data_IF_477313524098
#
_entry.id   IF_477313524098
#
_cell.length_a   1.000
_cell.length_b   1.000
_cell.length_c   1.000
_cell.angle_alpha   90.00
_cell.angle_beta   90.00
_cell.angle_gamma   90.00
#
_symmetry.space_group_name_H-M   'P 1'
#
loop_
_entity.id
_entity.type
_entity.pdbx_description
1 polymer ?
#
# COMPACT_ATOMS: atom_id res chain seq x y z
N UNK A 1 -2.17 6.41 -25.39
CA UNK A 1 -2.20 7.65 -25.38
C UNK A 1 -3.39 8.58 -24.88
N UNK A 2 -4.54 7.53 -25.46
CA UNK A 2 -5.82 8.15 -25.45
C UNK A 2 -6.07 7.99 -23.76
N UNK A 3 -5.62 7.05 -23.07
CA UNK A 3 -6.22 6.95 -21.55
C UNK A 3 -5.18 7.53 -20.80
N UNK A 4 -4.59 8.75 -20.97
CA UNK A 4 -4.51 9.83 -19.97
C UNK A 4 -4.97 11.14 -20.00
N UNK A 5 -5.59 11.14 -20.73
CA UNK A 5 -6.39 12.58 -21.40
C UNK A 5 -7.80 12.37 -20.32
N UNK A 6 -8.19 11.52 -20.20
CA UNK A 6 -9.57 11.18 -19.11
C UNK A 6 -9.73 11.51 -17.73
N UNK A 7 -8.12 11.07 -17.24
CA UNK A 7 -7.96 11.92 -15.61
C UNK A 7 -7.73 13.12 -15.50
N UNK A 8 -7.63 13.82 -16.35
CA UNK A 8 -7.80 15.33 -16.22
C UNK A 8 -8.75 16.46 -16.11
N UNK A 9 -10.09 15.73 -16.65
CA UNK A 9 -11.18 16.28 -17.00
C UNK A 9 -11.97 16.15 -15.75
N UNK A 10 -11.89 15.83 -15.14
CA UNK A 10 -12.99 14.93 -13.44
C UNK A 10 -12.37 16.13 -12.35
N UNK A 11 -11.14 16.89 -12.93
CA UNK A 11 -10.84 17.89 -11.48
C UNK A 11 -11.66 19.30 -11.05
N UNK A 12 -12.60 19.36 -12.05
CA UNK A 12 -13.86 20.28 -12.29
C UNK A 12 -14.87 20.07 -11.64
N UNK A 13 -14.99 19.91 -9.66
CA UNK A 13 -16.47 20.35 -9.57
C UNK A 13 -16.64 19.80 -8.00
N UNK A 14 -16.44 20.56 -6.87
CA UNK A 14 -17.18 20.55 -5.94
C UNK A 14 -16.67 20.81 -4.29
N UNK A 15 -17.05 22.45 -4.36
CA UNK A 15 -16.66 22.85 -2.85
C UNK A 15 -17.48 22.14 -1.55
N UNK A 16 -16.59 20.93 -1.01
CA UNK A 16 -17.12 20.92 0.49
C UNK A 16 -16.22 22.10 1.54
N UNK A 17 -16.70 21.97 2.66
CA UNK A 17 -16.60 23.32 3.54
C UNK A 17 -15.37 22.78 3.96
N UNK A 18 -14.23 23.23 3.63
CA UNK A 18 -13.06 23.22 3.83
C UNK A 18 -12.43 24.30 5.11
N UNK A 19 -12.11 23.00 6.13
CA UNK A 19 -11.25 23.85 7.22
C UNK A 19 -9.99 25.31 7.04
N UNK A 20 -9.70 25.72 8.15
CA UNK A 20 -9.75 27.32 8.21
C UNK A 20 -8.01 27.10 7.57
N UNK A 21 -7.36 26.15 7.80
CA UNK A 21 -5.56 26.17 7.63
C UNK A 21 -5.13 25.45 6.84
N UNK A 22 -6.66 24.49 5.98
CA UNK A 22 -6.16 24.13 4.44
C UNK A 22 -6.45 25.61 3.27
N UNK A 23 -7.21 26.46 3.71
CA UNK A 23 -7.52 27.26 2.92
C UNK A 23 -6.68 28.65 2.98
N UNK A 24 -6.01 28.87 3.85
CA UNK A 24 -5.06 29.84 3.61
C UNK A 24 -3.39 29.54 2.76
N UNK A 25 -3.74 28.28 2.03
CA UNK A 25 -2.46 28.01 1.08
C UNK A 25 -3.95 27.07 -0.55
N UNK A 26 -5.08 27.33 -0.01
CA UNK A 26 -5.83 26.49 -1.59
C UNK A 26 -6.06 24.95 -1.41
N UNK A 27 -5.72 24.37 -0.60
CA UNK A 27 -5.75 23.05 0.10
C UNK A 27 -7.40 22.06 0.43
N UNK A 28 -7.46 21.25 0.14
CA UNK A 28 -8.41 20.51 0.73
C UNK A 28 -8.55 19.33 0.63
N UNK A 29 -9.54 18.27 1.40
CA UNK A 29 -9.01 17.17 1.21
C UNK A 29 -8.65 16.06 0.21
N UNK A 30 -9.56 16.49 -0.98
CA UNK A 30 -8.99 16.53 -1.95
C UNK A 30 -7.75 16.41 -2.76
N UNK A 31 -7.23 17.92 -2.72
CA UNK A 31 -5.77 18.06 -2.58
C UNK A 31 -4.63 17.24 -2.35
N UNK A 32 -5.01 17.27 -0.67
CA UNK A 32 -4.59 16.03 0.38
C UNK A 32 -4.61 14.48 -0.28
N UNK A 33 -5.31 14.28 -0.74
CA UNK A 33 -6.03 12.98 -1.07
C UNK A 33 -5.24 12.40 -2.61
N UNK A 34 -4.98 13.63 -3.70
CA UNK A 34 -4.15 13.24 -4.75
C UNK A 34 -2.74 13.77 -4.71
N UNK A 35 -2.39 14.25 -3.87
CA UNK A 35 -0.86 14.47 -3.74
C UNK A 35 -0.68 13.51 -2.97
N UNK A 36 -1.06 12.70 -1.67
CA UNK A 36 -0.20 11.56 -1.44
C UNK A 36 -0.43 10.38 -2.14
N UNK A 37 -1.75 10.01 -3.03
CA UNK A 37 -1.94 9.08 -3.71
C UNK A 37 -1.13 9.00 -4.89
N UNK A 38 -0.81 10.21 -5.90
CA UNK A 38 0.61 10.56 -6.66
C UNK A 38 1.94 10.27 -6.41
N UNK A 39 2.23 10.20 -5.01
CA UNK A 39 3.23 10.09 -4.56
C UNK A 39 3.47 8.53 -4.24
N UNK A 40 2.53 7.99 -3.76
CA UNK A 40 2.56 7.01 -3.90
C UNK A 40 2.50 5.71 -5.13
N UNK A 41 2.05 6.11 -5.68
CA UNK A 41 1.78 5.57 -6.85
C UNK A 41 3.12 5.72 -8.00
N UNK A 42 3.80 6.73 -7.66
CA UNK A 42 4.77 7.18 -8.54
C UNK A 42 6.14 6.70 -7.78
N UNK A 43 6.03 6.78 -6.73
CA UNK A 43 7.12 6.12 -5.91
C UNK A 43 7.67 4.69 -6.03
N UNK A 44 5.99 3.88 -5.94
CA UNK A 44 5.50 2.63 -5.62
C UNK A 44 5.88 2.02 -7.65
N UNK A 45 5.56 2.51 -8.34
CA UNK A 45 5.61 2.54 -9.98
C UNK A 45 7.40 2.35 -9.93
N UNK A 46 8.22 3.32 -9.72
CA UNK A 46 9.49 3.67 -9.67
C UNK A 46 10.35 2.27 -9.03
N UNK A 47 10.00 2.07 -7.95
CA UNK A 47 10.29 1.33 -6.93
C UNK A 47 10.04 -0.62 -7.48
N UNK A 48 9.14 -0.35 -8.15
CA UNK A 48 8.48 -1.85 -8.97
C UNK A 48 9.66 -1.79 -10.24
N UNK A 49 9.60 -0.84 -11.19
CA UNK A 49 10.42 -1.24 -12.52
C UNK A 49 11.71 -0.62 -12.31
N UNK A 50 12.58 -0.48 -11.34
CA UNK A 50 13.94 -0.45 -10.47
C UNK A 50 14.37 -0.61 -9.53
N UNK A 51 14.02 -1.68 -8.68
CA UNK A 51 14.16 -2.24 -7.50
C UNK A 51 15.10 -2.22 -7.15
N UNK A 52 16.34 -2.34 -8.12
CA UNK A 52 17.81 -2.52 -7.63
C UNK A 52 18.28 -0.98 -7.17
N UNK A 53 18.04 -0.17 -7.67
CA UNK A 53 18.06 1.45 -7.84
C UNK A 53 17.41 1.96 -6.95
N UNK A 54 16.02 1.57 -6.30
CA UNK A 54 15.90 1.99 -5.21
C UNK A 54 16.09 1.62 -3.97
N UNK A 55 16.95 0.27 -3.84
CA UNK A 55 17.27 -0.07 -3.02
C UNK A 55 18.80 0.60 -2.34
N UNK A 56 19.24 0.87 -3.57
CA UNK A 56 20.52 1.47 -3.61
C UNK A 56 20.18 2.97 -2.92
N UNK A 57 18.97 3.68 -3.52
CA UNK A 57 18.97 5.51 -2.78
C UNK A 57 18.48 5.05 -1.67
N UNK A 58 18.44 4.05 -1.04
CA UNK A 58 17.92 4.11 0.89
C UNK A 58 19.49 3.95 1.33
N UNK A 59 20.58 3.72 0.69
CA UNK A 59 22.12 3.57 1.25
C UNK A 59 22.36 2.63 1.11
N UNK A 60 22.07 1.47 0.75
CA UNK A 60 21.84 0.00 0.65
C UNK A 60 23.37 -0.33 -0.06
N UNK A 61 24.66 -0.74 0.30
CA UNK A 61 25.77 -0.71 -0.44
C UNK A 61 26.05 -2.37 -0.79
N UNK A 62 25.43 -3.17 -0.63
CA UNK A 62 25.54 -4.27 -1.47
C UNK A 62 24.80 -4.65 -2.93
N UNK A 63 25.08 -5.31 -3.71
CA UNK A 63 24.34 -6.08 -4.47
C UNK A 63 22.88 -6.73 -4.10
N UNK A 64 22.01 -6.07 -4.24
CA UNK A 64 20.88 -6.24 -3.88
C UNK A 64 20.36 -8.33 -4.22
N UNK A 65 20.27 -9.28 -3.66
CA UNK A 65 19.92 -10.54 -3.53
C UNK A 65 18.45 -10.35 -4.74
N UNK A 66 18.34 -11.77 -5.74
CA UNK A 66 16.95 -11.54 -6.32
C UNK A 66 15.90 -12.00 -5.66
N UNK A 67 16.10 -12.40 -4.15
CA UNK A 67 14.63 -12.32 -3.11
C UNK A 67 14.77 -11.14 -2.35
N UNK A 68 15.44 -10.52 -2.51
CA UNK A 68 15.60 -8.81 -2.19
C UNK A 68 14.67 -8.12 -3.05
N UNK A 69 14.80 -8.13 -3.99
CA UNK A 69 14.51 -7.26 -5.11
C UNK A 69 12.93 -7.89 -5.54
N UNK A 70 12.64 -9.02 -5.55
CA UNK A 70 11.49 -10.08 -5.42
C UNK A 70 10.42 -9.27 -4.42
N UNK A 71 11.49 -8.89 -3.05
CA UNK A 71 10.38 -8.26 -2.05
C UNK A 71 10.38 -6.64 -2.10
N UNK A 72 11.00 -6.07 -2.66
CA UNK A 72 11.02 -4.34 -3.39
C UNK A 72 9.90 -4.46 -4.17
N UNK A 73 10.02 -4.93 -5.24
CA UNK A 73 8.71 -5.45 -6.38
C UNK A 73 7.36 -5.72 -5.47
N UNK A 74 7.30 -6.62 -4.38
CA UNK A 74 5.80 -7.03 -4.32
C UNK A 74 5.72 -5.86 -2.91
N UNK A 75 6.45 -4.72 -1.95
CA UNK A 75 6.36 -3.88 -1.40
C UNK A 75 6.01 -2.80 -2.24
N UNK A 76 6.34 -2.68 -3.37
CA UNK A 76 6.02 -1.32 -4.47
C UNK A 76 4.93 -1.83 -4.97
N UNK A 77 4.35 -2.58 -5.33
CA UNK A 77 3.18 -2.62 -5.66
C UNK A 77 1.63 -2.55 -4.71
N UNK A 78 1.72 -2.33 -3.00
CA UNK A 78 1.60 -2.66 -2.02
C UNK A 78 1.60 -0.63 -2.21
N UNK A 79 2.19 -0.17 -2.65
CA UNK A 79 2.03 1.24 -2.66
C UNK A 79 1.41 1.92 -3.49
N UNK A 80 1.46 1.43 -4.74
CA UNK A 80 0.29 1.29 -5.93
C UNK A 80 -0.74 0.95 -5.50
N UNK A 81 -1.54 0.20 -5.24
CA UNK A 81 -2.81 -0.01 -4.77
C UNK A 81 -3.47 1.00 -3.62
N UNK A 82 -2.36 1.24 -2.24
CA UNK A 82 -2.87 2.20 -1.56
C UNK A 82 -3.05 3.32 -2.20
N UNK A 83 -2.58 4.22 -2.93
CA UNK A 83 -2.90 5.54 -3.66
C UNK A 83 -3.70 4.86 -4.54
N UNK A 84 -4.07 3.94 -5.73
CA UNK A 84 -5.40 3.56 -6.70
C UNK A 84 -6.91 3.74 -5.87
N UNK A 85 -6.27 2.68 -4.00
CA UNK A 85 -7.63 3.07 -3.35
C UNK A 85 -7.91 3.70 -2.78
N UNK A 86 -6.90 4.93 -2.49
CA UNK A 86 -7.40 6.39 -1.76
C UNK A 86 -7.91 7.38 -2.72
N UNK A 87 -7.83 7.14 -4.11
CA UNK A 87 -8.20 7.80 -4.83
C UNK A 87 -9.84 7.51 -5.24
N UNK A 88 -9.60 6.20 -5.67
CA UNK A 88 -11.25 4.99 -5.88
C UNK A 88 -12.03 5.80 -4.59
N UNK A 89 -11.65 5.96 -3.49
CA UNK A 89 -12.48 6.42 -2.32
C UNK A 89 -13.08 7.53 -2.10
N UNK A 90 -12.23 8.53 -2.80
CA UNK A 90 -12.32 9.93 -3.08
C UNK A 90 -13.61 10.15 -3.56
N UNK A 91 -13.96 9.70 -5.10
CA UNK A 91 -14.51 9.61 -6.09
C UNK A 91 -15.62 8.56 -6.14
N UNK A 92 -15.40 7.44 -4.99
CA UNK A 92 -16.84 6.47 -4.88
C UNK A 92 -16.99 6.27 -3.70
N UNK A 93 -16.68 6.72 -2.20
CA UNK A 93 -16.73 6.27 -1.34
C UNK A 93 -16.22 5.07 -0.72
N UNK A 94 -16.39 4.50 0.19
CA UNK A 94 -15.91 3.31 1.09
C UNK A 94 -16.39 1.96 0.22
N UNK A 95 -17.21 1.87 -0.74
CA UNK A 95 -17.50 0.53 -1.25
C UNK A 95 -16.61 0.92 -2.57
N UNK A 96 -16.67 1.49 -2.90
CA UNK A 96 -15.24 2.25 -4.03
C UNK A 96 -13.77 1.68 -3.82
N UNK A 97 -13.40 1.72 -2.24
CA UNK A 97 -12.01 1.66 -1.80
C UNK A 97 -12.19 0.86 -1.80
N UNK A 98 -13.03 0.37 -1.28
CA UNK A 98 -12.60 -1.30 -0.96
C UNK A 98 -12.67 -2.25 -1.83
N UNK A 99 -14.05 -1.77 -3.07
CA UNK A 99 -13.34 -2.21 -4.61
C UNK A 99 -12.12 -2.42 -5.01
N UNK A 100 -11.57 -1.30 -4.83
CA UNK A 100 -10.11 -0.85 -5.23
C UNK A 100 -8.78 -1.69 -4.46
N UNK A 101 -9.18 -1.49 -3.72
CA UNK A 101 -8.25 -2.46 -2.16
C UNK A 101 -7.87 -3.79 -2.96
N UNK A 102 -9.26 -4.74 -3.00
CA UNK A 102 -9.14 -5.71 -3.33
C UNK A 102 -8.81 -6.62 -4.66
N UNK A 103 -9.17 -5.65 -5.52
CA UNK A 103 -8.86 -5.98 -7.29
C UNK A 103 -7.62 -5.67 -7.52
N UNK A 104 -7.38 -4.67 -6.76
CA UNK A 104 -5.62 -4.12 -7.09
C UNK A 104 -4.50 -5.06 -6.28
N UNK A 105 -5.16 -5.20 -5.00
CA UNK A 105 -4.50 -6.25 -4.81
C UNK A 105 -4.53 -7.50 -5.23
N UNK A 106 -5.57 -7.99 -5.62
CA UNK A 106 -5.46 -9.38 -7.17
C UNK A 106 -4.68 -8.98 -8.64
N UNK A 107 -4.57 -7.78 -8.79
CA UNK A 107 -3.61 -7.65 -9.97
C UNK A 107 -2.03 -7.22 -9.27
N UNK A 108 -1.74 -7.16 -8.18
CA UNK A 108 -0.89 -6.81 -7.84
C UNK A 108 0.23 -8.20 -7.55
N UNK A 109 -0.73 -9.17 -6.93
CA UNK A 109 -0.48 -10.62 -6.81
C UNK A 109 -0.11 -11.17 -8.10
N UNK A 110 -0.82 -10.63 -8.94
CA UNK A 110 -0.93 -11.31 -10.51
C UNK A 110 0.71 -10.71 -10.87
N UNK A 111 0.64 -9.29 -10.57
CA UNK A 111 1.87 -8.95 -11.17
C UNK A 111 3.62 -9.08 -10.54
N UNK A 112 3.26 -9.78 -9.67
CA UNK A 112 4.09 -10.55 -8.71
C UNK A 112 4.23 -12.16 -8.68
N UNK A 113 3.45 -12.20 -9.73
CA UNK A 113 3.24 -13.93 -9.85
C UNK A 113 4.60 -14.31 -10.33
N UNK A 114 5.24 -14.17 -11.50
CA UNK A 114 6.67 -14.79 -12.03
C UNK A 114 7.72 -14.15 -10.68
N UNK A 115 7.74 -13.18 -9.65
CA UNK A 115 8.49 -13.22 -8.42
C UNK A 115 8.36 -14.33 -7.59
N UNK A 116 6.91 -14.23 -6.79
CA UNK A 116 6.90 -15.49 -6.40
C UNK A 116 7.41 -17.22 -7.14
N UNK A 117 6.75 -17.24 -8.09
CA UNK A 117 7.38 -18.38 -8.66
C UNK A 117 9.47 -18.48 -8.96
N UNK A 118 9.41 -17.55 -9.07
CA UNK A 118 10.57 -17.43 -8.75
C UNK A 118 11.79 -17.72 -7.52
N UNK A 119 11.14 -17.39 -6.63
CA UNK A 119 10.82 -17.47 -5.33
C UNK A 119 11.16 -19.38 -4.61
N UNK A 120 10.62 -20.12 -6.08
CA UNK A 120 9.87 -21.28 -5.84
C UNK A 120 9.08 -21.88 -4.55
N UNK A 121 8.15 -20.86 -4.11
CA UNK A 121 7.15 -21.06 -4.04
C UNK A 121 5.87 -21.92 -4.19
N UNK A 122 5.26 -22.61 -3.71
CA UNK A 122 4.08 -23.03 -4.27
C UNK A 122 2.89 -22.52 -5.42
N UNK A 123 2.47 -22.47 -6.38
CA UNK A 123 1.44 -21.66 -7.21
C UNK A 123 0.20 -21.84 -6.46
N UNK A 124 -0.30 -22.84 -6.26
CA UNK A 124 -2.10 -22.85 -6.05
C UNK A 124 -2.43 -22.05 -4.98
N UNK A 125 -1.03 -21.54 -3.58
CA UNK A 125 -1.77 -20.31 -2.62
C UNK A 125 -1.91 -19.12 -3.47
N UNK A 126 -0.84 -18.50 -4.14
CA UNK A 126 -0.75 -17.69 -4.55
C UNK A 126 -2.31 -17.61 -5.96
N UNK A 127 -2.55 -18.88 -6.48
CA UNK A 127 -3.93 -18.26 -7.63
C UNK A 127 -4.94 -18.73 -6.82
N UNK A 128 -5.14 -19.26 -5.42
CA UNK A 128 -6.51 -18.89 -4.40
C UNK A 128 -6.38 -17.72 -3.83
N UNK A 129 -5.52 -16.84 -3.60
CA UNK A 129 -5.60 -15.50 -3.41
C UNK A 129 -6.02 -14.49 -4.83
N UNK A 130 -5.24 -14.45 -5.69
CA UNK A 130 -5.74 -13.47 -6.23
C UNK A 130 -7.10 -13.88 -7.18
N UNK A 131 -7.34 -15.30 -7.20
CA UNK A 131 -8.98 -15.26 -7.09
C UNK A 131 -10.01 -15.44 -5.69
N UNK A 132 -9.46 -15.20 -4.84
CA UNK A 132 -10.47 -14.85 -3.67
C UNK A 132 -10.74 -13.44 -3.78
N UNK A 133 -8.93 -12.39 -3.78
CA UNK A 133 -9.52 -11.18 -3.85
C UNK A 133 -10.11 -10.65 -5.41
N UNK A 134 -9.96 -11.17 -6.57
CA UNK A 134 -10.29 -10.62 -8.01
C UNK A 134 -12.17 -11.15 -7.75
N UNK A 135 -12.66 -12.15 -7.20
CA UNK A 135 -13.99 -12.48 -6.74
C UNK A 135 -14.61 -11.56 -5.81
N UNK A 136 -14.15 -11.27 -5.02
CA UNK A 136 -14.69 -10.29 -3.67
C UNK A 136 -14.79 -8.59 -4.73
N UNK A 137 -13.50 -8.22 -5.12
CA UNK A 137 -13.50 -7.10 -5.82
C UNK A 137 -14.82 -7.14 -6.60
N UNK A 138 -14.70 -8.18 -7.41
CA UNK A 138 -15.98 -7.98 -8.93
C UNK A 138 -17.24 -8.18 -7.90
N UNK A 139 -17.38 -8.51 -6.62
CA UNK A 139 -18.65 -8.60 -6.12
C UNK A 139 -18.91 -7.46 -5.29
N UNK A 140 -17.97 -7.19 -4.53
CA UNK A 140 -18.03 -5.38 -4.26
C UNK A 140 -18.54 -4.39 -5.21
N UNK A 141 -17.87 -4.11 -6.19
CA UNK A 141 -18.05 -3.45 -7.40
C UNK A 141 -19.34 -3.97 -7.91
N UNK A 142 -20.20 -4.89 -7.93
CA UNK A 142 -21.30 -4.91 -8.21
C UNK A 142 -22.56 -4.96 -6.94
N UNK A 143 -22.31 -4.60 -5.79
CA UNK A 143 -22.67 -4.50 -4.60
C UNK A 143 -23.36 -5.59 -3.89
N UNK A 144 -22.76 -6.72 -4.20
CA UNK A 144 -23.54 -7.97 -3.57
C UNK A 144 -22.68 -8.02 -2.38
N UNK A 145 -21.40 -7.51 -1.81
CA UNK A 145 -20.96 -6.87 -0.81
C UNK A 145 -21.53 -6.03 0.21
N UNK A 146 -22.42 -6.42 0.87
CA UNK A 146 -22.93 -5.65 1.76
C UNK A 146 -21.81 -5.15 3.09
N UNK A 147 -21.07 -6.03 3.11
CA UNK A 147 -20.15 -5.09 4.27
C UNK A 147 -18.63 -4.76 3.83
N UNK A 148 -17.82 -4.01 4.96
CA UNK A 148 -16.50 -4.00 4.36
C UNK A 148 -15.94 -5.45 4.95
N UNK A 149 -16.65 -5.65 6.18
CA UNK A 149 -15.16 -6.89 7.13
C UNK A 149 -15.29 -7.50 6.44
N UNK A 150 -15.56 -8.49 5.35
CA UNK A 150 -14.67 -9.26 4.84
C UNK A 150 -13.33 -9.26 4.25
N UNK A 151 -12.87 -8.09 3.47
CA UNK A 151 -12.15 -7.70 3.17
C UNK A 151 -11.24 -6.87 4.14
N UNK A 152 -11.69 -6.65 4.99
CA UNK A 152 -10.99 -6.22 6.18
C UNK A 152 -10.14 -7.18 6.74
N UNK A 153 -10.96 -8.59 7.34
CA UNK A 153 -10.58 -9.72 7.60
C UNK A 153 -9.51 -9.46 7.15
N UNK A 154 -9.78 -10.26 5.70
CA UNK A 154 -8.87 -10.73 4.81
C UNK A 154 -7.64 -9.77 4.76
N UNK A 155 -7.58 -8.70 4.51
CA UNK A 155 -6.43 -7.76 4.82
C UNK A 155 -5.97 -7.89 5.93
N UNK A 156 -6.46 -7.54 7.14
CA UNK A 156 -5.86 -7.63 8.55
C UNK A 156 -5.04 -8.86 8.77
N UNK A 157 -5.62 -9.96 8.40
CA UNK A 157 -4.92 -11.55 8.15
C UNK A 157 -3.26 -11.43 7.44
N UNK A 158 -3.74 -10.99 6.30
CA UNK A 158 -2.22 -10.68 5.10
C UNK A 158 -1.35 -9.92 5.80
N UNK A 159 -2.07 -8.82 6.53
CA UNK A 159 -0.70 -7.64 7.10
C UNK A 159 -0.26 -8.29 8.23
N UNK A 160 -1.20 -8.87 9.28
CA UNK A 160 -0.38 -9.69 10.56
C UNK A 160 0.63 -10.50 10.25
N UNK A 161 0.12 -11.43 9.05
CA UNK A 161 1.08 -12.56 8.76
C UNK A 161 2.62 -12.18 8.22
N UNK A 162 2.52 -10.83 7.38
CA UNK A 162 3.70 -10.36 6.77
C UNK A 162 4.33 -9.34 7.97
N UNK A 163 3.50 -8.23 8.50
CA UNK A 163 4.24 -7.78 9.64
C UNK A 163 4.75 -8.26 11.26
N UNK A 164 4.17 -9.40 11.53
CA UNK A 164 4.19 -10.24 12.76
C UNK A 164 5.02 -11.27 13.12
N UNK A 165 5.01 -11.89 12.42
CA UNK A 165 5.58 -13.02 11.73
C UNK A 165 5.92 -13.43 9.85
N UNK A 166 6.84 -12.38 9.89
CA UNK A 166 7.63 -12.42 8.53
C UNK A 166 8.21 -14.08 8.15
N UNK A 167 8.98 -14.11 8.74
CA UNK A 167 9.81 -15.48 9.17
C UNK A 167 8.87 -16.69 8.92
N UNK A 168 7.91 -16.76 9.87
CA UNK A 168 6.71 -17.68 10.10
C UNK A 168 6.26 -18.02 8.73
N UNK A 169 5.67 -16.76 8.02
CA UNK A 169 4.98 -16.73 6.76
C UNK A 169 5.69 -17.06 5.91
N UNK A 170 7.01 -16.99 5.64
CA UNK A 170 8.02 -17.14 4.95
C UNK A 170 8.11 -18.62 4.56
N UNK A 171 8.15 -19.66 5.40
CA UNK A 171 8.40 -20.70 5.86
C UNK A 171 6.73 -21.46 5.23
N UNK A 172 5.63 -21.00 5.99
CA UNK A 172 4.42 -21.59 5.31
C UNK A 172 4.13 -20.99 4.29
N UNK A 173 4.46 -20.25 3.20
CA UNK A 173 4.65 -20.63 1.91
C UNK A 173 5.11 -21.36 1.20
N UNK A 174 6.44 -22.08 1.85
CA UNK A 174 7.18 -22.95 1.20
C UNK A 174 8.25 -22.31 -0.20
N UNK A 175 8.92 -21.00 0.48
CA UNK A 175 9.41 -20.63 -0.88
C UNK A 175 10.60 -21.74 -0.60
N UNK A 176 11.22 -21.82 -1.60
CA UNK A 176 12.42 -22.06 -1.46
C UNK A 176 13.85 -21.82 -1.23
N UNK A 177 13.57 -20.21 -1.87
CA UNK A 177 15.19 -19.62 -1.65
C UNK A 177 14.52 -18.92 -0.33
N UNK A 178 16.17 -19.22 0.32
CA UNK A 178 16.26 -18.28 1.85
C UNK A 178 15.65 -17.34 2.04
N UNK A 179 15.07 -16.83 2.81
CA UNK A 179 14.90 -15.45 3.52
C UNK A 179 15.90 -14.58 4.07
N UNK A 180 16.23 -13.72 3.02
CA UNK A 180 17.69 -12.72 3.90
C UNK A 180 16.94 -11.93 4.64
N UNK A 181 16.98 -11.35 6.21
CA UNK A 181 16.91 -10.28 6.26
C UNK A 181 16.58 -9.03 6.30
N UNK A 182 17.35 -8.75 5.49
CA UNK A 182 16.06 -7.38 4.12
C UNK A 182 15.10 -7.80 3.69
N UNK A 183 15.31 -9.19 3.13
CA UNK A 183 13.93 -9.73 2.66
C UNK A 183 12.75 -9.56 3.78
N UNK A 184 12.73 -10.00 4.71
CA UNK A 184 12.05 -10.40 6.00
C UNK A 184 11.66 -8.77 6.00
N UNK A 185 12.87 -7.69 6.46
CA UNK A 185 12.60 -6.15 6.26
C UNK A 185 11.15 -5.95 5.71
N UNK A 186 11.47 -5.98 4.46
CA UNK A 186 10.97 -5.65 3.38
C UNK A 186 9.17 -6.04 3.11
N UNK A 187 9.44 -7.24 3.32
CA UNK A 187 8.37 -8.00 4.02
C UNK A 187 7.36 -7.54 5.04
N UNK A 188 7.58 -6.88 6.09
CA UNK A 188 7.18 -6.74 7.15
C UNK A 188 7.21 -4.96 6.98
N UNK A 189 7.68 -4.73 6.36
CA UNK A 189 7.33 -3.18 5.90
C UNK A 189 5.79 -3.36 4.41
N UNK A 190 5.91 -4.42 4.06
CA UNK A 190 4.67 -4.52 2.80
C UNK A 190 3.30 -5.04 3.93
N UNK A 191 4.00 -5.57 4.77
CA UNK A 191 2.48 -5.72 5.87
C UNK A 191 1.85 -4.33 6.66
N UNK A 192 3.31 -3.62 6.71
CA UNK A 192 2.32 -2.43 7.61
C UNK A 192 2.05 -1.57 6.34
N UNK A 193 2.24 -1.75 4.99
CA UNK A 193 1.00 -0.85 4.02
C UNK A 193 -0.17 -1.50 3.82
N UNK A 194 -0.13 -3.44 3.80
CA UNK A 194 -1.50 -3.72 3.69
C UNK A 194 -2.56 -3.02 5.46
N UNK A 195 -1.75 -2.91 6.42
CA UNK A 195 -2.28 -2.73 7.62
C UNK A 195 -3.06 -1.03 7.48
N UNK A 196 -2.39 -0.41 6.94
CA UNK A 196 -2.56 0.91 6.74
C UNK A 196 -4.07 0.96 5.54
N UNK A 197 -3.64 0.02 4.74
CA UNK A 197 -5.01 0.20 3.49
C UNK A 197 -5.86 -0.27 4.05
N UNK A 198 -5.91 -1.80 4.80
CA UNK A 198 -7.21 -2.13 5.68
C UNK A 198 -7.88 -1.41 6.50
N UNK A 199 -6.96 -0.28 7.25
CA UNK A 199 -7.53 0.43 8.29
C UNK A 199 -8.07 1.65 7.59
N UNK A 200 -7.31 2.03 6.86
CA UNK A 200 -8.23 3.39 5.94
C UNK A 200 -9.98 2.66 5.58
N UNK A 201 -9.38 1.60 4.71
CA UNK A 201 -11.00 0.34 4.30
C UNK A 201 -11.68 0.72 5.10
N UNK A 202 -11.43 0.35 6.45
CA UNK A 202 -12.41 -0.10 7.57
C UNK A 202 -12.98 1.47 8.11
N UNK A 203 -12.11 2.55 8.46
CA UNK A 203 -12.69 3.50 9.12
C UNK A 203 -13.18 4.64 8.06
N UNK A 204 -12.94 4.29 6.45
CA UNK A 204 -14.00 4.92 5.79
C UNK A 204 -15.24 4.50 5.74
N UNK A 205 -15.38 3.08 6.02
CA UNK A 205 -16.58 2.76 6.05
C UNK A 205 -17.74 3.57 6.90
N UNK A 206 -17.24 3.46 8.12
CA UNK A 206 -17.84 3.90 9.62
C UNK A 206 -17.88 5.40 9.52
N UNK A 207 -16.80 6.19 9.04
CA UNK A 207 -16.39 7.91 9.29
C UNK A 207 -15.96 8.54 8.10
N UNK A 208 -16.29 7.78 7.09
CA UNK A 208 -15.82 8.65 5.72
C UNK A 208 -14.59 8.28 5.32
N UNK A 209 -14.43 9.03 3.92
CA UNK A 209 -13.18 9.02 3.42
C UNK A 209 -11.72 9.85 4.18
N UNK A 210 -12.58 10.87 4.21
CA UNK A 210 -11.51 11.87 5.20
C UNK A 210 -10.85 11.09 6.38
N UNK A 211 -11.60 10.44 7.16
CA UNK A 211 -10.96 9.96 8.90
C UNK A 211 -10.39 8.56 8.65
N UNK A 212 -10.83 7.79 7.08
CA UNK A 212 -10.31 6.34 6.92
C UNK A 212 -8.80 6.83 6.43
N UNK A 213 -8.53 7.92 5.71
CA UNK A 213 -7.49 8.46 5.12
C UNK A 213 -6.11 8.74 5.65
N UNK A 214 -6.74 9.52 7.15
CA UNK A 214 -6.20 9.83 8.18
C UNK A 214 -5.59 8.58 8.87
N UNK A 215 -6.19 7.53 9.07
CA UNK A 215 -6.36 6.31 9.63
C UNK A 215 -4.94 5.60 9.31
N UNK A 216 -5.63 5.96 7.36
CA UNK A 216 -4.50 4.80 6.83
C UNK A 216 -2.91 5.43 7.19
N UNK A 217 -2.82 7.16 6.55
CA UNK A 217 -2.04 7.87 6.51
C UNK A 217 -0.96 8.25 7.85
N UNK A 218 -1.77 7.28 9.14
CA UNK A 218 -0.96 7.65 10.30
C UNK A 218 -0.43 6.30 10.76
N UNK A 219 -0.82 5.29 10.23
CA UNK A 219 -0.23 3.94 10.48
C UNK A 219 0.84 3.57 9.36
N UNK A 220 0.40 4.07 7.68
CA UNK A 220 1.99 3.92 7.33
C UNK A 220 3.01 4.98 8.16
N UNK A 221 2.77 6.11 8.51
CA UNK A 221 3.86 7.15 9.22
C UNK A 221 4.40 5.53 10.52
N UNK A 222 3.63 5.36 11.32
CA UNK A 222 4.11 4.60 12.39
C UNK A 222 4.97 3.13 11.60
N UNK A 223 4.41 2.71 10.39
CA UNK A 223 4.98 1.53 9.91
C UNK A 223 6.68 2.05 9.37
N UNK A 224 6.35 3.39 8.94
CA UNK A 224 7.84 4.19 8.21
C UNK A 224 9.13 3.96 9.45
N UNK A 225 8.55 4.74 10.68
CA UNK A 225 9.16 4.90 11.50
C UNK A 225 9.26 3.60 12.42
N UNK A 226 8.67 2.53 12.27
CA UNK A 226 9.37 1.13 13.10
C UNK A 226 10.21 0.51 12.06
N UNK A 227 10.68 0.83 10.44
CA UNK A 227 11.20 0.35 9.60
C UNK A 227 12.74 1.21 9.78
N UNK A 228 12.15 2.00 10.25
CA UNK A 228 13.33 3.28 10.41
C UNK A 228 14.44 2.89 11.94
N UNK A 229 13.69 2.64 12.96
CA UNK A 229 14.40 2.40 14.26
C UNK A 229 15.16 0.84 14.17
N UNK A 230 14.07 0.01 13.72
CA UNK A 230 13.85 -1.71 14.35
C UNK A 230 15.04 -2.44 13.26
N UNK A 231 14.55 -1.76 11.98
CA UNK A 231 15.06 -2.45 10.62
C UNK A 231 16.30 -1.74 10.14
N UNK A 232 16.35 -0.70 9.40
CA UNK A 232 17.07 -0.11 8.36
C UNK A 232 18.14 -0.08 8.58
N UNK A 233 18.92 -0.09 9.86
CA UNK A 233 20.60 -0.15 10.45
C UNK A 233 20.73 -1.95 10.05
N UNK A 234 19.76 -2.51 11.03
CA UNK A 234 19.76 -4.13 10.91
C UNK A 234 20.12 -4.79 9.58
N UNK A 235 19.37 -3.89 8.60
CA UNK A 235 19.15 -4.80 6.73
C UNK A 235 20.30 -4.08 6.02
N UNK A 236 20.78 -2.23 6.38
CA UNK A 236 22.11 -2.19 5.63
C UNK A 236 21.99 -1.20 5.34
N UNK A 237 20.06 -0.79 5.60
CA UNK A 237 19.30 1.02 4.82
C UNK A 237 19.66 2.00 6.00
N UNK A 238 19.90 3.04 5.37
CA UNK A 238 19.73 4.66 5.90
C UNK A 238 18.69 4.77 6.84
N UNK A 239 18.48 5.34 7.96
CA UNK A 239 17.20 5.55 8.22
C UNK A 239 16.29 6.80 8.00
N UNK A 240 17.15 7.58 7.33
CA UNK A 240 16.95 9.05 6.99
C UNK A 240 15.73 8.93 6.19
N UNK A 241 16.15 7.85 4.85
CA UNK A 241 14.58 7.62 3.87
C UNK A 241 13.70 7.16 4.49
N UNK A 242 13.52 5.92 5.49
CA UNK A 242 11.99 5.62 6.13
C UNK A 242 11.08 6.76 7.21
N UNK A 243 12.52 7.74 7.86
CA UNK A 243 12.23 9.02 8.68
C UNK A 243 11.10 10.19 7.99
N UNK A 244 11.77 10.23 6.21
CA UNK A 244 11.45 11.05 5.42
C UNK A 244 9.73 10.76 5.09
N UNK A 245 9.78 9.69 4.88
CA UNK A 245 8.38 9.02 4.59
C UNK A 245 7.98 9.27 5.52
N UNK A 246 8.11 8.73 6.79
CA UNK A 246 7.13 8.98 8.26
C UNK A 246 7.06 10.36 8.26
N UNK A 247 7.70 11.37 7.91
CA UNK A 247 7.38 13.06 8.20
C UNK A 247 6.25 13.17 6.91
N UNK A 248 6.15 13.01 6.00
CA UNK A 248 5.37 13.02 4.58
C UNK A 248 4.33 12.41 4.77
N UNK A 249 4.06 11.11 5.25
CA UNK A 249 2.69 10.51 5.59
C UNK A 249 1.80 11.30 6.53
N UNK A 250 2.49 11.38 7.46
CA UNK A 250 2.31 12.04 9.04
C UNK A 250 1.82 13.10 9.37
N UNK A 251 2.75 14.33 7.50
CA UNK A 251 1.70 15.50 7.80
C UNK A 251 0.37 15.11 6.77
N UNK A 252 0.56 14.57 5.68
CA UNK A 252 -0.58 14.07 5.14
C UNK A 252 -2.07 13.46 6.35
N UNK A 253 -1.74 13.05 7.63
CA UNK A 253 -2.64 12.74 8.50
C UNK A 253 -3.32 13.74 9.35
N UNK A 254 -2.48 14.61 9.62
CA UNK A 254 -2.01 15.69 10.60
C UNK A 254 -3.02 16.95 9.63
N UNK A 255 -3.06 17.07 8.20
CA UNK A 255 -4.10 17.86 7.54
C UNK A 255 -4.97 17.44 7.31
N UNK A 256 -5.35 16.07 7.21
CA UNK A 256 -6.84 15.21 7.32
C UNK A 256 -7.52 15.35 8.55
N UNK A 257 -6.84 15.71 10.14
CA UNK A 257 -7.07 15.35 11.19
C UNK A 257 -8.30 16.64 11.23
N UNK A 258 -7.87 17.89 10.93
CA UNK A 258 -8.58 18.81 11.29
C UNK A 258 -9.62 19.35 10.33
#
# INVERSE_FOLDING_TARGET
MLSLLALTAALASRSAVTPSYLRLRGGDVDTVTNGMALLQVASGTFAFMAPERNIEMYGYDKEPTKVEVAMMRYLAVGQVVLGATSVAGLEGGSKAAQAMSLSGGAASLLACAPVFEALGGPKEPLAAWIAALAVLGKATRAGKVKSVVPGTVLGGIAAAQALVAPDKTWEAYKNKLPATEMALALFSLAGGNLLANTAYVAVADKQGHKKGLCAGLALLAANCVKFAVLDATRVGFKPAGAFVWGAITAAGALALKA
#
